data_IF_655994127782
#
_entry.id   IF_655994127782
#
_cell.length_a   1.000
_cell.length_b   1.000
_cell.length_c   1.000
_cell.angle_alpha   90.00
_cell.angle_beta   90.00
_cell.angle_gamma   90.00
#
_symmetry.space_group_name_H-M   'P 1'
#
loop_
_entity.id
_entity.type
_entity.pdbx_description
1 polymer ?
#
# COMPACT_ATOMS: atom_id res chain seq x y z
N UNK A 1 42.83 -18.31 40.25
CA UNK A 1 42.67 -17.37 40.55
C UNK A 1 41.68 -16.37 38.74
N UNK A 2 40.93 -16.79 38.85
CA UNK A 2 39.53 -16.30 37.63
C UNK A 2 39.78 -14.78 37.65
N UNK A 3 40.54 -13.72 37.13
CA UNK A 3 39.47 -12.16 36.77
C UNK A 3 38.95 -12.31 35.87
N UNK A 4 37.38 -12.55 36.32
CA UNK A 4 36.80 -12.31 35.67
C UNK A 4 36.80 -10.17 35.14
N UNK A 5 37.36 -10.30 34.13
CA UNK A 5 37.84 -8.60 33.70
C UNK A 5 36.13 -8.59 32.97
N UNK A 6 34.91 -7.59 32.73
CA UNK A 6 33.97 -7.37 32.96
C UNK A 6 34.40 -6.09 32.06
N UNK A 7 34.63 -6.45 31.27
CA UNK A 7 35.28 -5.10 29.92
C UNK A 7 34.10 -4.10 29.76
N UNK A 8 33.45 -2.92 29.88
CA UNK A 8 32.10 -2.05 29.90
C UNK A 8 32.48 -1.95 28.48
N UNK A 9 31.37 -2.40 27.73
CA UNK A 9 31.43 -2.01 26.47
C UNK A 9 30.09 -0.23 26.66
N UNK A 10 31.14 0.66 26.06
CA UNK A 10 29.96 2.02 25.81
C UNK A 10 29.76 2.20 24.09
N UNK A 11 28.37 1.85 24.47
CA UNK A 11 28.00 2.60 22.84
C UNK A 11 27.42 3.51 23.09
N UNK A 12 27.63 4.65 22.15
CA UNK A 12 26.68 6.00 22.19
C UNK A 12 26.13 6.21 20.77
N UNK A 13 25.47 5.25 20.18
CA UNK A 13 24.53 5.25 19.61
C UNK A 13 23.13 5.01 19.29
N UNK A 14 22.51 4.82 18.35
CA UNK A 14 21.20 4.77 18.06
C UNK A 14 20.76 3.61 17.07
N UNK A 15 20.20 2.46 17.82
CA UNK A 15 19.88 1.63 16.62
C UNK A 15 18.49 1.54 16.08
N UNK A 16 18.14 1.43 14.95
CA UNK A 16 16.56 1.32 14.34
C UNK A 16 16.58 0.29 13.51
N UNK A 17 15.18 0.09 14.05
CA UNK A 17 14.70 -1.74 12.83
C UNK A 17 13.96 -1.24 12.18
N UNK A 18 14.15 -1.30 11.02
CA UNK A 18 13.76 -1.05 9.34
C UNK A 18 13.36 -2.19 9.01
N UNK A 19 12.10 -1.85 8.50
CA UNK A 19 11.08 -3.24 7.97
C UNK A 19 11.18 -3.21 6.41
N UNK A 20 12.30 -3.25 5.86
CA UNK A 20 12.83 -3.94 4.91
C UNK A 20 14.00 -4.14 4.30
N UNK A 21 14.52 -5.20 3.22
CA UNK A 21 15.76 -4.78 2.95
C UNK A 21 17.00 -3.95 2.74
N UNK A 22 17.69 -3.17 3.17
CA UNK A 22 18.35 -1.60 2.98
C UNK A 22 19.24 -2.39 1.75
N UNK A 23 19.80 -1.82 1.03
CA UNK A 23 19.10 -0.08 0.77
C UNK A 23 17.80 -0.10 0.21
N UNK A 24 16.76 -0.96 -0.18
CA UNK A 24 15.41 -0.83 -0.26
C UNK A 24 14.52 -0.15 0.12
N UNK A 25 14.12 0.78 -0.30
CA UNK A 25 13.11 1.53 0.67
C UNK A 25 12.77 2.04 1.84
N UNK A 26 14.11 3.06 1.76
CA UNK A 26 14.63 4.07 2.69
C UNK A 26 13.11 5.12 2.62
N UNK A 27 12.84 5.26 4.19
CA UNK A 27 11.79 6.41 4.41
C UNK A 27 10.50 6.08 4.96
N UNK A 28 10.05 6.51 5.18
CA UNK A 28 8.76 6.64 6.22
C UNK A 28 7.04 4.99 6.26
N UNK A 29 7.69 4.48 4.93
CA UNK A 29 6.54 3.51 4.79
C UNK A 29 7.08 2.15 3.69
N UNK A 30 8.10 2.00 4.15
CA UNK A 30 8.68 0.55 3.37
C UNK A 30 7.75 -0.86 3.08
N UNK A 31 6.72 -1.53 4.17
CA UNK A 31 5.68 -2.30 4.13
C UNK A 31 4.89 -2.12 3.27
N UNK A 32 4.08 -0.51 3.30
CA UNK A 32 3.74 -0.23 2.04
C UNK A 32 3.82 -0.42 0.57
N UNK A 33 5.10 0.01 0.57
CA UNK A 33 5.69 0.25 -0.99
C UNK A 33 5.99 -0.98 -1.09
N UNK A 34 6.58 -1.92 -0.40
CA UNK A 34 6.67 -3.41 -0.59
C UNK A 34 5.45 -4.05 -1.35
N UNK A 35 4.10 -3.48 -0.32
CA UNK A 35 3.31 -4.20 -1.17
C UNK A 35 2.48 -3.89 -2.59
N UNK A 36 2.84 -2.43 -2.68
CA UNK A 36 2.63 -1.44 -3.49
C UNK A 36 3.38 -2.50 -5.16
N UNK A 37 4.55 -2.45 -4.79
CA UNK A 37 5.90 -2.97 -5.51
C UNK A 37 5.18 -4.11 -6.19
N UNK A 38 4.47 -5.32 -5.53
CA UNK A 38 4.35 -6.75 -5.90
C UNK A 38 5.39 -7.44 -5.51
N UNK A 39 6.48 -6.65 -4.72
CA UNK A 39 7.40 -7.78 -4.33
C UNK A 39 7.42 -9.08 -3.32
N UNK A 40 7.99 -10.57 -4.03
CA UNK A 40 8.03 -11.44 -3.26
C UNK A 40 8.78 -11.67 -2.40
N UNK A 41 9.43 -10.98 -2.27
CA UNK A 41 10.76 -10.58 -1.34
C UNK A 41 10.61 -9.18 -0.42
N UNK A 42 10.80 -9.18 1.22
CA UNK A 42 11.39 -7.77 1.91
C UNK A 42 12.36 -8.20 3.04
N UNK A 43 12.50 -8.03 4.20
CA UNK A 43 13.22 -8.58 5.07
C UNK A 43 12.49 -7.56 6.34
N UNK A 44 13.42 -7.31 7.31
CA UNK A 44 14.34 -6.44 8.35
C UNK A 44 16.00 -6.26 8.40
N UNK A 45 16.07 -4.63 8.52
CA UNK A 45 17.48 -4.23 8.57
C UNK A 45 17.44 -3.95 10.16
N UNK A 46 18.48 -4.24 10.99
CA UNK A 46 18.81 -3.47 11.87
C UNK A 46 19.93 -2.78 11.86
N UNK A 47 19.94 -1.20 11.90
CA UNK A 47 21.03 -0.45 11.34
C UNK A 47 21.40 0.34 12.17
N UNK A 48 22.80 1.33 12.43
CA UNK A 48 22.96 2.50 13.44
C UNK A 48 22.52 3.41 12.49
N UNK A 49 21.75 4.84 13.25
CA UNK A 49 21.60 6.06 12.38
C UNK A 49 22.42 7.03 12.27
N UNK A 50 22.36 7.59 11.16
CA UNK A 50 23.43 8.56 10.83
C UNK A 50 22.93 10.36 11.24
N UNK A 51 23.54 10.85 12.14
CA UNK A 51 22.84 12.49 12.31
C UNK A 51 22.50 12.77 11.02
N UNK A 52 21.30 13.59 11.09
CA UNK A 52 20.30 14.64 9.60
C UNK A 52 20.35 13.52 8.45
N UNK A 53 20.47 12.06 8.59
CA UNK A 53 20.33 11.31 7.07
C UNK A 53 19.34 10.17 7.35
N UNK A 54 18.46 9.84 7.10
CA UNK A 54 17.69 8.36 7.02
C UNK A 54 17.53 7.70 6.44
N UNK A 55 17.84 5.84 7.16
CA UNK A 55 18.26 5.07 6.91
C UNK A 55 19.38 5.12 5.62
N UNK A 56 20.34 5.74 6.33
CA UNK A 56 21.49 5.47 5.19
C UNK A 56 22.60 4.72 5.92
N UNK A 57 22.20 4.47 7.04
CA UNK A 57 23.75 4.12 8.45
C UNK A 57 24.03 2.44 7.85
N UNK A 58 24.86 1.83 8.93
CA UNK A 58 25.64 0.71 8.52
C UNK A 58 24.71 -0.28 9.29
N UNK A 59 24.07 -1.02 8.52
CA UNK A 59 23.87 -2.64 8.50
C UNK A 59 24.32 -3.25 9.83
N UNK A 60 23.67 -3.37 10.64
CA UNK A 60 24.19 -4.24 11.82
C UNK A 60 24.05 -5.68 11.76
N UNK A 61 22.85 -5.75 11.11
CA UNK A 61 21.81 -7.03 10.96
C UNK A 61 20.91 -6.90 10.15
N UNK A 62 20.45 -7.96 9.12
CA UNK A 62 19.62 -7.96 8.12
C UNK A 62 19.13 -9.29 7.29
N UNK A 63 17.86 -9.35 7.64
CA UNK A 63 17.21 -10.84 7.11
C UNK A 63 16.14 -10.95 6.44
N UNK A 64 16.13 -11.55 5.61
CA UNK A 64 15.07 -11.55 4.34
C UNK A 64 13.66 -12.31 4.50
N UNK A 65 12.64 -11.94 4.45
CA UNK A 65 11.60 -12.21 4.68
C UNK A 65 10.38 -12.44 3.25
N UNK A 66 10.38 -13.38 3.24
CA UNK A 66 9.17 -14.13 2.02
C UNK A 66 7.61 -13.00 1.92
N UNK A 67 7.77 -12.17 0.96
CA UNK A 67 5.93 -11.87 1.59
C UNK A 67 5.15 -12.78 1.21
N UNK A 68 4.15 -12.77 1.74
CA UNK A 68 2.61 -14.18 1.49
C UNK A 68 2.17 -13.55 0.83
N UNK A 69 1.66 -14.57 -0.26
CA UNK A 69 1.13 -14.19 -1.01
C UNK A 69 -0.58 -13.88 -0.48
N UNK A 70 -0.90 -12.70 -1.17
CA UNK A 70 -2.30 -11.65 -0.83
C UNK A 70 -2.34 -10.91 0.08
N UNK A 71 -0.92 -10.59 1.22
CA UNK A 71 -1.30 -10.09 2.21
C UNK A 71 -1.38 -8.88 2.28
N UNK A 72 -2.10 -8.32 3.49
CA UNK A 72 -2.50 -7.21 3.66
C UNK A 72 -0.96 -6.22 3.84
N UNK A 73 -0.43 -5.02 4.14
CA UNK A 73 0.08 -4.15 4.70
C UNK A 73 0.20 -4.10 6.37
N UNK A 74 -0.90 -4.63 6.81
CA UNK A 74 -1.13 -4.68 8.26
C UNK A 74 -0.52 -6.03 8.34
N UNK A 75 -0.95 -6.92 7.65
CA UNK A 75 -0.83 -8.69 8.04
C UNK A 75 0.82 -8.55 7.77
N UNK A 76 1.06 -7.81 7.27
CA UNK A 76 2.84 -7.98 6.75
C UNK A 76 3.85 -6.91 7.93
N UNK A 77 2.99 -5.91 8.24
CA UNK A 77 3.37 -5.44 9.87
C UNK A 77 4.14 -6.15 11.07
N UNK A 78 2.63 -6.78 11.20
CA UNK A 78 2.61 -7.86 12.40
C UNK A 78 4.00 -8.58 12.25
N UNK A 79 3.47 -9.48 11.09
CA UNK A 79 5.22 -10.29 10.93
C UNK A 79 5.94 -10.13 11.12
N UNK A 80 6.92 -8.93 10.66
CA UNK A 80 8.12 -8.30 10.40
C UNK A 80 8.67 -7.43 11.68
N UNK A 81 7.32 -7.23 12.76
CA UNK A 81 7.31 -6.69 13.87
C UNK A 81 8.01 -7.18 15.19
N UNK A 82 7.18 -8.50 14.63
CA UNK A 82 8.01 -9.56 15.88
C UNK A 82 8.97 -9.94 15.36
N UNK A 83 9.46 -10.04 13.89
CA UNK A 83 10.70 -10.88 13.36
C UNK A 83 11.85 -10.06 13.65
N UNK A 84 11.51 -8.79 13.71
CA UNK A 84 12.70 -7.30 14.38
C UNK A 84 12.98 -7.12 15.42
N UNK A 85 11.70 -7.74 16.06
CA UNK A 85 12.19 -7.43 17.76
C UNK A 85 12.89 -9.08 18.41
N UNK A 86 12.46 -9.73 16.97
CA UNK A 86 13.71 -11.20 17.86
C UNK A 86 14.87 -10.71 17.42
N UNK A 87 15.36 -10.37 16.49
CA UNK A 87 16.48 -9.61 15.74
C UNK A 87 17.24 -9.05 16.68
N UNK A 88 16.95 -7.57 16.96
CA UNK A 88 17.27 -6.88 17.64
C UNK A 88 17.97 -7.51 19.41
N UNK A 89 16.76 -8.47 19.87
CA UNK A 89 17.25 -9.41 21.03
C UNK A 89 18.43 -9.71 20.46
N UNK A 90 18.60 -10.40 19.64
CA UNK A 90 19.95 -10.92 19.04
C UNK A 90 21.04 -10.35 19.06
N UNK A 91 20.98 -9.01 18.31
CA UNK A 91 21.95 -8.08 18.07
C UNK A 91 22.29 -7.51 19.47
N UNK A 92 21.22 -7.21 20.37
CA UNK A 92 21.77 -6.43 22.00
C UNK A 92 22.46 -7.61 22.68
N UNK A 93 22.12 -8.70 22.74
CA UNK A 93 22.74 -9.96 23.57
C UNK A 93 24.37 -10.36 22.62
N UNK A 94 25.13 -9.76 21.91
CA UNK A 94 26.13 -9.48 21.74
C UNK A 94 26.09 -8.54 20.72
N UNK A 95 26.18 -7.12 21.44
CA UNK A 95 26.34 -5.91 20.17
C UNK A 95 27.66 -5.27 19.99
N UNK A 96 28.87 -5.78 20.97
CA UNK A 96 30.23 -5.51 20.48
C UNK A 96 30.57 -5.97 19.28
N UNK A 97 30.09 -7.81 19.55
CA UNK A 97 30.35 -8.18 18.40
C UNK A 97 29.66 -7.77 16.65
N UNK A 98 28.20 -7.47 17.34
CA UNK A 98 27.62 -7.10 15.80
C UNK A 98 28.07 -5.63 15.17
N UNK A 99 28.65 -5.06 16.17
CA UNK A 99 29.21 -3.37 15.71
C UNK A 99 30.28 -3.50 14.70
N UNK A 100 31.19 -4.17 15.53
CA UNK A 100 32.61 -4.61 14.57
C UNK A 100 32.52 -5.20 13.24
N UNK A 101 31.39 -5.82 13.29
CA UNK A 101 30.86 -6.80 11.63
C UNK A 101 29.97 -5.63 10.83
N UNK A 102 29.56 -4.27 11.29
CA UNK A 102 28.58 -3.58 10.86
C UNK A 102 28.79 -3.10 9.41
N UNK A 103 28.06 -2.93 8.29
CA UNK A 103 28.55 -3.14 7.05
C UNK A 103 28.00 -1.46 6.41
N UNK A 104 28.76 -1.07 5.65
CA UNK A 104 27.79 0.44 4.71
C UNK A 104 27.08 -0.26 4.00
N UNK A 105 25.99 0.45 3.89
CA UNK A 105 25.11 0.25 2.25
C UNK A 105 25.63 0.25 1.48
N UNK A 106 25.28 -0.65 0.34
CA UNK A 106 25.40 -0.61 -0.98
C UNK A 106 24.96 0.52 -1.55
N UNK A 107 25.83 0.93 -2.56
CA UNK A 107 25.33 1.96 -2.99
C UNK A 107 23.97 1.96 -4.52
N UNK A 108 24.60 1.18 -5.16
CA UNK A 108 23.74 0.12 -5.94
C UNK A 108 21.84 -0.25 -5.08
N UNK A 109 21.06 -0.13 -5.96
CA UNK A 109 19.54 -1.05 -5.34
C UNK A 109 19.58 0.01 -4.16
N UNK A 110 19.48 1.59 -4.21
CA UNK A 110 18.56 2.37 -3.53
C UNK A 110 16.85 2.81 -3.98
N UNK A 111 16.19 2.52 -2.90
CA UNK A 111 14.74 3.16 -3.41
C UNK A 111 14.27 3.93 -2.25
N UNK A 112 13.35 4.41 -2.51
CA UNK A 112 12.83 5.40 -1.34
C UNK A 112 11.04 4.56 -1.48
N UNK A 113 10.50 4.95 -0.09
CA UNK A 113 9.37 5.06 0.50
C UNK A 113 8.67 5.88 1.59
N UNK A 114 8.47 6.71 0.01
CA UNK A 114 7.67 8.17 0.71
C UNK A 114 6.43 7.95 1.78
N UNK A 115 6.30 9.29 2.00
CA UNK A 115 4.98 9.49 2.85
C UNK A 115 3.83 8.48 1.99
N UNK A 116 2.87 7.98 2.61
CA UNK A 116 1.62 7.52 2.42
C UNK A 116 0.63 8.96 2.74
N UNK A 117 -0.38 9.35 1.27
CA UNK A 117 -0.78 10.43 1.42
C UNK A 117 -2.53 10.59 1.29
N UNK A 118 -3.14 10.72 1.22
CA UNK A 118 -4.88 10.61 1.19
C UNK A 118 -4.98 10.77 -0.50
N UNK A 119 -4.16 11.21 -1.36
CA UNK A 119 -4.49 10.88 -2.82
C UNK A 119 -3.92 9.55 -3.58
N UNK A 120 -3.23 9.14 -2.87
CA UNK A 120 -2.93 7.35 -3.28
C UNK A 120 -3.76 6.75 -3.10
N UNK A 121 -5.10 7.03 -2.26
CA UNK A 121 -6.35 6.19 -2.37
C UNK A 121 -7.33 6.33 -3.43
N UNK A 122 -6.72 7.66 -4.33
CA UNK A 122 -7.77 7.84 -5.34
C UNK A 122 -7.48 6.95 -6.56
N UNK A 123 -8.31 6.12 -7.24
CA UNK A 123 -8.12 4.91 -8.22
C UNK A 123 -7.67 5.54 -9.43
N UNK A 124 -6.65 5.45 -10.10
CA UNK A 124 -6.30 6.23 -11.88
C UNK A 124 -7.53 4.85 -12.76
N UNK A 125 -8.38 4.93 -12.89
CA UNK A 125 -8.37 3.68 -13.80
C UNK A 125 -8.12 3.66 -14.68
N UNK A 126 -7.43 4.47 -15.68
CA UNK A 126 -6.87 4.48 -16.90
C UNK A 126 -5.48 4.23 -16.76
N UNK A 127 -4.64 4.64 -15.43
CA UNK A 127 -3.66 4.19 -15.45
C UNK A 127 -3.14 2.80 -14.58
N UNK A 128 -4.25 2.45 -14.19
CA UNK A 128 -3.55 1.36 -12.84
C UNK A 128 -4.66 0.21 -13.53
N UNK A 129 -4.18 -0.62 -13.29
CA UNK A 129 -4.43 -2.57 -13.82
C UNK A 129 -5.36 -3.04 -12.81
N UNK A 130 -6.27 -4.08 -13.32
CA UNK A 130 -6.44 -4.72 -11.85
C UNK A 130 -5.80 -5.36 -11.02
N UNK A 131 -4.90 -5.80 -11.12
CA UNK A 131 -3.69 -6.51 -10.43
C UNK A 131 -3.51 -5.36 -9.13
N UNK A 132 -2.71 -3.79 -9.93
CA UNK A 132 -2.54 -2.70 -9.44
C UNK A 132 -3.47 -2.40 -8.39
N UNK A 133 -4.47 -2.09 -8.30
CA UNK A 133 -5.83 -1.61 -7.70
C UNK A 133 -5.70 -2.65 -6.59
N UNK A 134 -6.04 -3.97 -6.70
CA UNK A 134 -5.91 -4.80 -5.63
C UNK A 134 -5.05 -4.79 -4.43
N UNK A 135 -3.45 -4.58 -5.26
CA UNK A 135 -2.34 -4.41 -4.38
C UNK A 135 -2.48 -2.94 -3.63
N UNK A 136 -2.96 -1.72 -4.44
CA UNK A 136 -3.29 -0.72 -3.71
C UNK A 136 -4.26 -1.01 -2.50
N UNK A 137 -5.37 -1.30 -2.83
CA UNK A 137 -6.51 -1.59 -1.65
C UNK A 137 -5.80 -2.19 -0.22
N UNK A 138 -4.70 -3.78 -0.67
CA UNK A 138 -4.10 -4.29 0.03
C UNK A 138 -2.63 -3.56 0.80
N UNK A 139 -2.26 -2.72 0.32
CA UNK A 139 -1.10 -1.47 0.76
C UNK A 139 -2.17 -0.53 1.82
N UNK A 140 -2.96 0.36 1.29
CA UNK A 140 -3.44 1.12 1.93
C UNK A 140 -4.99 1.39 2.74
N UNK A 141 -5.84 0.16 2.22
CA UNK A 141 -6.89 -0.10 2.63
C UNK A 141 -7.05 0.00 4.02
N UNK A 142 -6.66 -0.05 4.96
CA UNK A 142 -6.62 -0.33 6.34
C UNK A 142 -6.17 1.09 6.78
N UNK A 143 -5.71 2.08 6.10
CA UNK A 143 -5.46 3.65 6.80
C UNK A 143 -6.68 4.47 6.20
N UNK A 144 -6.99 4.43 4.58
CA UNK A 144 -8.16 4.95 4.05
C UNK A 144 -8.64 4.03 2.89
N UNK A 145 -10.53 4.02 2.63
CA UNK A 145 -10.68 3.24 1.78
C UNK A 145 -10.09 3.79 0.42
N UNK A 146 -10.54 3.65 -0.72
CA UNK A 146 -10.33 3.62 -1.79
C UNK A 146 -11.11 4.18 -2.48
N UNK A 147 -10.76 5.64 -3.19
CA UNK A 147 -11.39 6.51 -3.62
C UNK A 147 -12.08 6.58 -5.13
N UNK A 148 -13.36 7.21 -5.54
CA UNK A 148 -13.26 7.40 -7.07
C UNK A 148 -14.41 7.96 -7.00
N UNK A 149 -15.19 9.05 -7.74
CA UNK A 149 -16.17 9.17 -8.37
C UNK A 149 -17.11 9.06 -8.98
N UNK A 150 -18.60 8.82 -8.88
CA UNK A 150 -19.90 8.16 -9.15
C UNK A 150 -20.87 9.89 -8.98
N UNK A 151 -21.23 9.69 -10.78
CA UNK A 151 -22.07 10.96 -10.91
C UNK A 151 -21.95 12.03 -10.25
N UNK A 152 -20.42 12.86 -10.15
CA UNK A 152 -19.65 13.83 -9.41
C UNK A 152 -19.96 13.90 -8.17
N UNK A 153 -20.05 12.62 -7.11
CA UNK A 153 -19.76 12.55 -6.13
C UNK A 153 -18.63 11.56 -5.49
N UNK A 154 -18.07 11.97 -4.94
CA UNK A 154 -17.03 11.03 -4.33
C UNK A 154 -17.70 9.83 -3.46
N UNK A 155 -17.16 9.06 -3.67
CA UNK A 155 -17.52 7.80 -3.18
C UNK A 155 -16.60 6.67 -2.87
N UNK A 156 -16.38 5.67 -1.78
CA UNK A 156 -15.73 4.96 -1.61
C UNK A 156 -15.31 3.45 -1.59
N UNK A 157 -14.79 2.49 -2.27
CA UNK A 157 -14.37 1.08 -2.47
C UNK A 157 -14.26 0.28 -1.80
N UNK A 158 -14.45 -0.85 -1.23
CA UNK A 158 -13.83 -1.72 -0.63
C UNK A 158 -14.04 -3.19 -1.03
N UNK A 159 -13.65 -3.88 -0.45
CA UNK A 159 -13.41 -5.82 -1.02
C UNK A 159 -13.27 -5.95 -2.66
N UNK A 160 -12.14 -5.61 -3.18
CA UNK A 160 -11.68 -5.78 -4.43
C UNK A 160 -11.26 -6.90 -4.15
N UNK A 161 -11.88 -7.59 -5.60
CA UNK A 161 -11.11 -9.09 -5.56
C UNK A 161 -10.61 -8.90 -7.33
N UNK A 162 -9.15 -9.65 -7.17
CA UNK A 162 -9.01 -10.12 -9.02
C UNK A 162 -10.29 -11.00 -9.51
N UNK A 163 -10.63 -10.79 -11.07
CA UNK A 163 -11.48 -11.47 -11.46
C UNK A 163 -10.78 -12.47 -12.75
N UNK A 164 -10.47 -13.48 -12.33
CA UNK A 164 -9.94 -14.70 -13.22
C UNK A 164 -10.65 -14.27 -15.12
N UNK A 165 -9.84 -14.25 -16.03
CA UNK A 165 -10.67 -14.32 -17.00
C UNK A 165 -11.67 -14.65 -17.61
N UNK A 166 -12.53 -13.48 -17.34
CA UNK A 166 -13.92 -13.53 -18.12
C UNK A 166 -13.54 -13.55 -19.50
N UNK A 167 -13.23 -14.52 -20.35
CA UNK A 167 -12.84 -15.18 -21.48
C UNK A 167 -14.03 -14.52 -22.75
N UNK A 168 -15.01 -14.12 -21.71
CA UNK A 168 -16.52 -13.68 -22.44
C UNK A 168 -17.35 -12.76 -22.81
N UNK A 169 -15.93 -11.54 -21.77
CA UNK A 169 -16.36 -10.37 -21.77
C UNK A 169 -16.14 -9.51 -23.23
N UNK A 170 -16.86 -9.45 -24.25
CA UNK A 170 -16.30 -8.70 -25.25
C UNK A 170 -15.48 -7.42 -24.69
N UNK A 171 -13.95 -7.53 -25.04
CA UNK A 171 -13.55 -6.50 -24.44
C UNK A 171 -12.89 -5.14 -24.55
N UNK A 172 -13.14 -4.87 -26.19
CA UNK A 172 -12.22 -4.29 -26.94
C UNK A 172 -13.34 -2.60 -27.33
N UNK A 173 -14.17 -2.46 -26.55
CA UNK A 173 -14.96 -1.20 -26.45
C UNK A 173 -15.55 -0.28 -25.32
N UNK A 174 -15.15 -1.09 -23.97
CA UNK A 174 -15.13 -0.30 -22.72
C UNK A 174 -13.97 0.69 -22.42
N UNK A 175 -14.81 2.02 -21.93
CA UNK A 175 -13.47 2.83 -21.37
C UNK A 175 -13.46 2.22 -19.73
N UNK A 176 -12.05 2.84 -19.37
CA UNK A 176 -11.69 2.53 -17.99
C UNK A 176 -12.76 3.66 -17.18
N UNK A 177 -12.97 3.04 -16.13
CA UNK A 177 -14.03 2.75 -15.05
C UNK A 177 -15.48 2.20 -15.42
N UNK A 178 -16.33 2.31 -16.67
CA UNK A 178 -16.95 1.26 -16.86
C UNK A 178 -17.53 0.30 -16.30
N UNK A 179 -18.97 0.25 -15.72
CA UNK A 179 -19.22 -0.96 -14.89
C UNK A 179 -20.40 -2.04 -15.23
N UNK A 180 -20.19 -2.99 -14.61
CA UNK A 180 -20.93 -4.44 -14.76
C UNK A 180 -21.04 -5.46 -14.07
N UNK A 181 -22.54 -5.16 -13.61
CA UNK A 181 -22.85 -6.39 -12.45
C UNK A 181 -22.66 -7.65 -12.73
N UNK A 182 -21.80 -8.23 -12.36
CA UNK A 182 -21.74 -9.46 -12.18
C UNK A 182 -22.48 -10.22 -11.69
N UNK A 183 -23.94 -11.51 -11.77
CA UNK A 183 -24.71 -11.69 -11.05
C UNK A 183 -24.41 -12.97 -10.03
N UNK A 184 -22.99 -13.93 -10.79
CA UNK A 184 -23.16 -15.11 -10.14
C UNK A 184 -21.65 -15.05 -8.94
N UNK A 185 -21.07 -13.87 -8.77
CA UNK A 185 -19.63 -13.53 -7.95
C UNK A 185 -20.84 -12.13 -7.25
N UNK A 186 -21.93 -11.73 -7.26
CA UNK A 186 -22.51 -10.82 -6.81
C UNK A 186 -21.69 -9.51 -6.58
N UNK A 187 -20.51 -9.13 -7.46
CA UNK A 187 -19.98 -8.20 -7.64
C UNK A 187 -19.99 -6.98 -8.96
N UNK A 188 -19.92 -5.90 -8.13
CA UNK A 188 -19.54 -5.15 -9.57
C UNK A 188 -18.37 -5.07 -10.27
N UNK A 189 -18.20 -5.31 -11.38
CA UNK A 189 -17.23 -5.31 -11.99
C UNK A 189 -16.58 -3.66 -12.34
N UNK A 190 -15.21 -3.29 -12.16
CA UNK A 190 -15.13 -2.23 -12.97
C UNK A 190 -14.04 -2.48 -13.99
N UNK A 191 -13.92 -1.95 -15.02
CA UNK A 191 -12.98 -1.94 -16.35
C UNK A 191 -11.74 -1.28 -15.40
N UNK A 192 -10.70 -1.50 -15.77
CA UNK A 192 -9.04 -1.03 -14.90
C UNK A 192 -8.84 -0.48 -16.69
N UNK A 193 -7.21 0.29 -16.78
CA UNK A 193 -6.32 0.19 -17.93
C UNK A 193 -6.63 -0.71 -18.62
N UNK A 194 -5.97 -2.36 -17.81
CA UNK A 194 -6.23 -3.50 -18.52
C UNK A 194 -7.35 -4.39 -17.57
N UNK A 195 -8.03 -5.43 -18.27
CA UNK A 195 -9.23 -6.84 -17.36
C UNK A 195 -10.01 -5.22 -16.41
N UNK A 196 -10.41 -6.36 -15.72
CA UNK A 196 -11.61 -5.75 -14.64
C UNK A 196 -11.40 -5.92 -13.70
N UNK A 197 -11.49 -5.44 -12.25
CA UNK A 197 -11.66 -5.54 -10.71
C UNK A 197 -13.27 -5.36 -10.39
N UNK A 198 -12.97 -6.55 -9.76
CA UNK A 198 -14.33 -6.88 -8.75
C UNK A 198 -14.50 -5.62 -7.28
N UNK A 199 -15.19 -5.47 -7.26
CA UNK A 199 -15.50 -4.55 -5.98
C UNK A 199 -17.17 -5.14 -5.28
N UNK A 200 -16.73 -5.09 -4.55
CA UNK A 200 -18.35 -5.96 -3.65
C UNK A 200 -18.97 -4.49 -2.35
N UNK A 201 -18.17 -3.69 -1.93
CA UNK A 201 -18.77 -2.77 -1.52
C UNK A 201 -18.39 -1.07 -2.08
N UNK A 202 -19.82 -0.39 -1.60
CA UNK A 202 -19.88 1.14 -2.20
C UNK A 202 -20.17 1.77 -0.55
N UNK A 203 -19.85 3.18 -1.05
CA UNK A 203 -19.76 3.94 -0.16
C UNK A 203 -20.20 5.08 -0.54
N UNK A 204 -21.40 5.38 -0.80
CA UNK A 204 -22.11 6.83 -1.25
C UNK A 204 -22.40 8.24 -0.03
N UNK A 205 -23.67 7.44 0.22
CA UNK A 205 -23.89 8.52 1.49
C UNK A 205 -24.56 7.08 2.14
N UNK A 206 -24.93 6.04 2.30
CA UNK A 206 -24.61 4.76 2.94
C UNK A 206 -23.55 3.96 2.95
N UNK A 207 -23.44 2.67 3.00
CA UNK A 207 -22.96 1.59 3.02
C UNK A 207 -23.83 0.48 2.14
N UNK A 208 -23.41 0.21 0.90
CA UNK A 208 -23.79 -0.59 -0.09
C UNK A 208 -23.23 -1.94 -0.60
N UNK A 209 -24.25 -2.83 -0.70
CA UNK A 209 -23.34 -4.03 -1.61
C UNK A 209 -23.50 -3.80 -2.90
N UNK A 210 -22.69 -4.72 -3.97
CA UNK A 210 -22.39 -4.35 -5.24
C UNK A 210 -24.26 -4.47 -5.48
N UNK A 211 -24.74 -5.72 -4.95
CA UNK A 211 -25.96 -5.67 -5.52
C UNK A 211 -27.18 -4.79 -5.27
N UNK A 212 -27.03 -4.15 -3.79
CA UNK A 212 -27.74 -3.12 -3.84
C UNK A 212 -27.58 -1.86 -4.29
N UNK A 213 -26.21 -1.61 -5.06
CA UNK A 213 -25.70 -0.45 -5.73
C UNK A 213 -26.41 -1.39 -7.28
N UNK A 214 -26.15 -1.97 -7.68
CA UNK A 214 -26.68 -2.49 -8.98
C UNK A 214 -28.81 -2.11 -9.02
N UNK A 215 -28.91 -2.53 -8.47
CA UNK A 215 -30.40 -2.72 -8.05
C UNK A 215 -30.95 -1.09 -7.73
N UNK A 216 -30.62 0.02 -7.34
CA UNK A 216 -31.12 0.89 -6.92
C UNK A 216 -30.43 2.14 -8.12
N UNK A 217 -29.20 1.98 -8.70
CA UNK A 217 -28.43 2.85 -9.73
C UNK A 217 -27.88 2.39 -11.09
N UNK A 218 -28.20 0.58 -11.24
CA UNK A 218 -27.63 0.56 -12.67
C UNK A 218 -28.87 -0.10 -13.83
N UNK A 219 -30.05 -0.89 -12.28
CA UNK A 219 -30.72 -1.69 -13.18
C UNK A 219 -31.15 -0.67 -14.09
N UNK A 220 -31.49 -1.97 -15.64
CA UNK A 220 -32.24 -1.24 -16.76
C UNK A 220 -33.33 -0.19 -16.34
N UNK A 221 -34.66 -0.75 -15.67
CA UNK A 221 -35.53 0.61 -15.07
C UNK A 221 -35.17 1.87 -14.40
N UNK A 222 -33.86 2.10 -14.18
CA UNK A 222 -33.62 3.30 -13.34
C UNK A 222 -32.82 3.45 -14.47
N UNK A 223 -32.48 3.17 -15.49
CA UNK A 223 -31.57 4.06 -16.85
C UNK A 223 -32.59 4.42 -17.72
N UNK A 224 -33.63 3.82 -18.29
CA UNK A 224 -34.85 3.98 -18.90
C UNK A 224 -35.01 5.58 -17.84
N UNK A 225 -35.44 5.80 -16.70
CA UNK A 225 -36.41 6.93 -16.21
C UNK A 225 -35.29 8.26 -16.47
N UNK A 226 -33.85 8.07 -16.45
CA UNK A 226 -32.69 8.74 -16.60
C UNK A 226 -32.27 9.04 -17.90
N UNK A 227 -31.91 10.49 -18.33
CA UNK A 227 -31.53 11.31 -19.87
C UNK A 227 -30.08 10.74 -19.44
N UNK A 228 -29.78 9.41 -18.86
CA UNK A 228 -28.20 9.01 -19.02
C UNK A 228 -27.46 8.80 -20.01
N UNK A 229 -26.33 9.56 -20.83
CA UNK A 229 -25.49 8.88 -21.72
C UNK A 229 -24.67 7.75 -20.84
N UNK A 230 -23.86 7.21 -22.21
CA UNK A 230 -23.26 5.48 -21.60
C UNK A 230 -21.87 5.96 -21.33
N UNK A 231 -21.29 7.41 -21.50
CA UNK A 231 -20.01 7.99 -20.53
C UNK A 231 -20.40 8.08 -19.08
N UNK A 232 -21.86 8.54 -18.35
CA UNK A 232 -22.18 8.89 -17.32
C UNK A 232 -22.08 7.32 -16.54
N UNK A 233 -21.86 6.13 -16.92
CA UNK A 233 -22.54 5.01 -15.82
C UNK A 233 -21.52 4.64 -15.56
N UNK A 234 -20.06 4.91 -15.27
CA UNK A 234 -18.61 5.00 -14.84
C UNK A 234 -18.07 5.56 -13.74
N UNK A 235 -17.27 4.64 -13.15
CA UNK A 235 -16.88 5.64 -11.75
C UNK A 235 -15.27 5.97 -12.62
N UNK A 236 -15.31 8.14 -12.18
CA UNK A 236 -14.12 8.93 -12.56
C UNK A 236 -13.11 8.35 -11.62
N UNK A 237 -11.55 8.88 -12.31
CA UNK A 237 -10.68 9.24 -11.09
C UNK A 237 -11.27 10.17 -9.93
N UNK A 238 -10.45 10.09 -8.91
CA UNK A 238 -10.86 11.65 -7.75
C UNK A 238 -9.69 12.11 -7.97
N UNK A 239 -9.85 13.26 -8.37
CA UNK A 239 -8.52 14.05 -8.29
C UNK A 239 -8.68 15.36 -6.82
N UNK A 240 -7.93 15.06 -5.99
CA UNK A 240 -7.71 15.76 -4.71
C UNK A 240 -6.77 17.13 -5.04
N UNK A 241 -7.89 18.16 -4.78
CA UNK A 241 -7.00 19.42 -4.82
C UNK A 241 -5.36 19.57 -4.12
N UNK A 242 -4.39 19.57 -4.02
CA UNK A 242 -3.11 20.03 -2.97
C UNK A 242 -3.65 20.79 -2.13
N UNK A 243 -3.45 20.60 -0.62
CA UNK A 243 -3.75 21.37 0.21
C UNK A 243 -2.72 22.89 0.23
N UNK A 244 -3.09 23.66 -0.25
CA UNK A 244 -2.16 25.12 -0.35
C UNK A 244 -1.79 25.52 1.01
N UNK A 245 -0.64 25.02 1.51
CA UNK A 245 0.13 25.10 2.67
C UNK A 245 -0.21 26.66 2.67
N UNK A 246 -1.17 27.38 4.04
CA UNK A 246 -1.41 28.85 4.21
C UNK A 246 -0.17 29.01 5.12
N UNK A 247 1.24 29.51 4.33
CA UNK A 247 2.51 30.51 4.98
C UNK A 247 1.80 31.35 5.60
N UNK A 248 1.69 30.99 6.86
CA UNK A 248 1.60 31.98 8.55
C UNK A 248 3.32 32.79 8.41
N UNK A 249 3.34 33.87 7.90
CA UNK A 249 4.59 34.35 7.81
C UNK A 249 4.42 35.01 9.59
N UNK A 250 5.04 34.54 10.38
CA UNK A 250 5.59 34.93 11.75
C UNK A 250 6.34 35.92 11.62
N UNK A 251 6.44 36.88 11.49
CA UNK A 251 7.02 37.58 11.85
C UNK A 251 7.38 37.94 13.37
N UNK A 252 8.92 38.18 13.46
CA UNK A 252 10.30 38.14 13.95
C UNK A 252 10.77 39.15 13.08
#
# INVERSE_FOLDING_TARGET
>A
MNRFQTTYFSFSGILNVHPSCLPKFRGPAPIVHTILNGDKKTGVTIMQIRPKRFDVGPIVMQEMYPVPLRCTAKELEAVLSKHGAEMLISVLNNLPWYLRHSTQQPKEGVTFAPKITASMSCIKWEEQSAEQIVRLERAVGFLMPLQAVWMGSPIKLRNFVEVPDFDNISDTASLPGCLRYHRASQRLLVRCKDGWVGVGTIILKKKLSATDFYNGYLHHWFVQKSTMQQDECRFHTLCLQPKTKKKQRREV
#
